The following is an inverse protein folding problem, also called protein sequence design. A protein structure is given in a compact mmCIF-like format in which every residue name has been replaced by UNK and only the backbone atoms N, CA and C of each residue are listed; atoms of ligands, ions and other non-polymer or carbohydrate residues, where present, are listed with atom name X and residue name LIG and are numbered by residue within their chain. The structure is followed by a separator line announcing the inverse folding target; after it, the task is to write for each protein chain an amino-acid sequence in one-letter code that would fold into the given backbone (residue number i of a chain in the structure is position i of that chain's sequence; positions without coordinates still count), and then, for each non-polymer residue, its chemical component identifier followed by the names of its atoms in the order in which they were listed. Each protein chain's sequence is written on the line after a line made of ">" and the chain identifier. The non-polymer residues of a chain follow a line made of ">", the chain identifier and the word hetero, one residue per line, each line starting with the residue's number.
data_IF_937610776773
#
_entry.id   IF_937610776773
#
_cell.length_a   1.000
_cell.length_b   1.000
_cell.length_c   1.000
_cell.angle_alpha   90.00
_cell.angle_beta   90.00
_cell.angle_gamma   90.00
#
_symmetry.space_group_name_H-M   'P 1'
#
loop_
_entity.id
_entity.type
_entity.pdbx_description
1 polymer ?
#
# COMPACT_ATOMS: atom_id res chain seq x y z
N UNK A 1 8.20 25.15 8.27
CA UNK A 1 8.54 25.25 6.85
C UNK A 1 9.13 23.61 6.74
N UNK A 2 9.30 23.08 6.03
CA UNK A 2 9.88 21.29 5.72
C UNK A 2 11.25 21.35 5.90
N UNK A 3 12.04 22.12 5.52
CA UNK A 3 13.39 22.41 5.77
C UNK A 3 13.68 21.23 5.35
N UNK A 4 14.80 20.50 6.11
CA UNK A 4 15.54 19.28 6.18
C UNK A 4 14.88 17.69 5.58
N UNK A 5 13.48 18.26 6.27
CA UNK A 5 12.72 16.84 5.80
C UNK A 5 11.64 16.93 4.67
N UNK A 6 12.55 17.96 3.31
CA UNK A 6 12.05 17.65 2.02
C UNK A 6 13.34 17.02 1.35
N UNK A 7 12.66 15.66 1.09
CA UNK A 7 13.51 14.50 0.37
C UNK A 7 13.26 14.44 -1.29
N UNK A 8 12.50 14.87 -1.60
CA UNK A 8 12.79 14.84 -2.94
C UNK A 8 14.02 16.05 -3.56
N UNK A 9 14.64 15.51 -4.52
CA UNK A 9 15.22 15.87 -5.58
C UNK A 9 15.48 17.22 -5.73
N UNK A 10 14.39 17.53 -6.74
CA UNK A 10 13.45 18.78 -7.17
C UNK A 10 13.24 19.48 -5.67
N UNK A 11 13.14 20.90 -6.32
CA UNK A 11 12.90 22.19 -4.89
C UNK A 11 11.56 21.75 -4.58
N UNK A 12 11.19 22.25 -3.66
CA UNK A 12 9.66 22.18 -3.54
C UNK A 12 8.86 23.17 -4.09
N UNK A 13 8.06 23.03 -5.17
CA UNK A 13 6.76 24.09 -5.76
C UNK A 13 6.99 25.29 -4.97
N UNK A 14 6.77 26.56 -5.65
CA UNK A 14 6.18 27.43 -5.05
C UNK A 14 5.13 27.69 -4.31
N UNK A 15 4.52 27.05 -5.19
CA UNK A 15 2.61 26.92 -4.78
C UNK A 15 2.69 26.23 -3.34
N UNK A 16 3.66 25.28 -2.83
CA UNK A 16 3.20 24.54 -1.45
C UNK A 16 4.23 25.14 -0.52
N UNK A 17 4.57 26.37 -1.05
CA UNK A 17 5.97 26.94 0.62
C UNK A 17 5.17 27.37 1.74
N UNK A 18 3.54 27.65 1.46
CA UNK A 18 2.96 29.02 2.55
C UNK A 18 1.89 27.75 2.90
N UNK A 19 1.68 26.32 2.55
CA UNK A 19 0.96 25.12 3.10
C UNK A 19 1.51 25.23 4.48
N UNK A 20 0.12 25.13 5.44
CA UNK A 20 0.22 25.05 7.17
C UNK A 20 0.34 23.89 7.08
N UNK A 21 1.17 23.25 8.00
CA UNK A 21 1.31 21.50 8.25
C UNK A 21 0.57 21.18 9.53
N UNK A 22 -0.26 20.47 9.01
CA UNK A 22 -1.46 20.20 10.59
C UNK A 22 -1.51 18.96 10.89
N UNK A 23 -1.48 18.48 12.32
CA UNK A 23 -1.15 17.38 12.63
C UNK A 23 -2.83 16.34 12.10
N UNK A 24 -1.60 15.54 11.84
CA UNK A 24 -2.67 14.48 11.03
C UNK A 24 -3.71 13.83 12.00
N UNK A 25 -3.76 13.72 13.25
CA UNK A 25 -4.56 13.14 14.31
C UNK A 25 -5.50 14.17 14.86
N UNK A 26 -4.64 15.13 15.45
CA UNK A 26 -5.63 16.22 16.21
C UNK A 26 -6.85 17.12 15.15
N UNK A 27 -6.28 17.18 13.87
CA UNK A 27 -7.03 18.68 13.11
C UNK A 27 -7.68 17.85 11.92
N UNK A 28 -7.86 16.19 12.46
CA UNK A 28 -8.58 15.63 11.35
C UNK A 28 -10.09 16.44 10.88
N UNK A 29 -10.82 16.84 11.33
CA UNK A 29 -11.89 17.59 11.17
C UNK A 29 -11.83 18.72 10.03
N UNK A 30 -10.31 19.24 10.26
CA UNK A 30 -10.12 20.67 9.91
C UNK A 30 -9.70 20.25 8.28
N UNK A 31 -8.75 19.50 8.42
CA UNK A 31 -8.20 18.66 7.21
C UNK A 31 -9.05 18.43 6.40
N UNK A 32 -9.94 17.33 6.62
CA UNK A 32 -11.70 16.69 5.74
C UNK A 32 -12.28 17.21 5.11
N UNK A 33 -12.37 18.94 6.06
CA UNK A 33 -13.27 20.36 5.33
C UNK A 33 -12.33 20.83 4.23
N UNK A 34 -11.53 20.21 3.88
CA UNK A 34 -10.47 20.88 3.19
C UNK A 34 -9.55 20.27 1.67
N UNK A 35 -10.13 19.16 1.35
CA UNK A 35 -9.83 17.80 0.96
C UNK A 35 -10.60 16.90 0.41
N UNK A 36 -11.01 16.57 -1.13
CA UNK A 36 -11.61 15.75 -1.54
C UNK A 36 -11.30 14.33 -1.11
N UNK A 37 -10.27 14.00 -0.22
CA UNK A 37 -9.46 12.82 0.00
C UNK A 37 -8.35 12.83 0.56
N UNK A 38 -7.73 12.01 1.36
CA UNK A 38 -5.97 11.88 1.60
C UNK A 38 -5.39 10.81 1.66
N UNK A 39 -4.12 11.21 1.00
CA UNK A 39 -3.08 9.77 0.71
C UNK A 39 -2.56 9.77 1.89
N UNK A 40 -2.86 8.36 2.43
CA UNK A 40 -2.01 8.11 3.90
C UNK A 40 -0.63 6.78 3.63
N UNK A 41 0.56 7.59 3.91
CA UNK A 41 1.71 7.51 3.94
C UNK A 41 2.99 7.28 5.71
N UNK A 42 2.10 7.48 6.79
CA UNK A 42 1.66 7.47 7.91
C UNK A 42 3.51 6.40 8.43
N UNK A 43 4.32 6.70 9.42
CA UNK A 43 4.58 5.33 10.13
C UNK A 43 4.50 5.67 11.50
N UNK A 44 3.75 4.69 11.68
CA UNK A 44 2.88 4.61 13.15
C UNK A 44 2.95 3.14 13.50
N UNK A 45 2.22 2.60 14.63
CA UNK A 45 1.71 1.28 14.92
C UNK A 45 0.33 0.93 14.14
N UNK A 46 0.28 -0.26 13.78
CA UNK A 46 -0.48 -0.84 12.60
C UNK A 46 -1.98 -0.65 13.16
N UNK A 47 -2.59 -0.65 14.60
CA UNK A 47 -3.59 -0.57 15.53
C UNK A 47 -3.97 1.38 15.02
N UNK A 48 -2.88 1.87 15.64
CA UNK A 48 -3.16 3.37 15.26
C UNK A 48 -3.18 3.86 14.02
N UNK A 49 -2.43 3.31 12.80
CA UNK A 49 -2.92 3.48 11.40
C UNK A 49 -4.32 2.92 11.28
N UNK A 50 -4.89 2.16 11.43
CA UNK A 50 -6.20 1.75 11.42
C UNK A 50 -7.18 2.55 11.79
N UNK A 51 -6.59 3.12 13.36
CA UNK A 51 -7.68 4.20 14.02
C UNK A 51 -7.30 5.39 13.10
N UNK A 52 -6.48 5.57 12.68
CA UNK A 52 -6.11 7.08 11.76
C UNK A 52 -7.13 7.21 10.96
N UNK A 53 -6.83 5.96 9.94
CA UNK A 53 -7.91 5.55 8.45
C UNK A 53 -9.38 5.73 8.85
N UNK A 54 -9.74 4.92 9.83
CA UNK A 54 -10.96 4.92 10.22
C UNK A 54 -11.43 5.99 10.72
N UNK A 55 -10.97 7.10 11.13
CA UNK A 55 -11.40 8.18 11.67
C UNK A 55 -11.58 9.59 10.44
N UNK A 56 -10.32 9.65 9.31
CA UNK A 56 -10.30 10.19 8.44
C UNK A 56 -11.55 9.24 7.20
N UNK A 57 -12.00 8.48 7.17
CA UNK A 57 -13.41 8.12 6.70
C UNK A 57 -14.57 8.30 7.21
N UNK A 58 -14.50 8.08 9.04
CA UNK A 58 -16.03 8.64 8.98
C UNK A 58 -15.68 10.29 8.86
N UNK A 59 -15.19 10.70 9.03
CA UNK A 59 -15.22 11.86 8.61
C UNK A 59 -15.63 12.51 7.06
N UNK A 60 -16.27 11.48 6.68
CA UNK A 60 -16.81 11.57 5.39
C UNK A 60 -15.45 11.86 3.98
N UNK A 61 -14.52 11.63 4.59
CA UNK A 61 -13.03 11.74 3.59
C UNK A 61 -12.58 10.30 3.34
N UNK A 62 -12.13 10.16 1.60
CA UNK A 62 -11.82 8.83 1.57
C UNK A 62 -10.28 9.04 1.89
N UNK A 63 -10.30 7.81 1.93
CA UNK A 63 -8.69 7.25 2.41
C UNK A 63 -7.66 6.61 1.57
N UNK A 64 -6.80 6.94 0.48
CA UNK A 64 -5.84 5.97 -0.27
C UNK A 64 -4.67 6.22 0.33
N UNK A 65 -4.56 5.04 0.91
CA UNK A 65 -3.46 4.57 1.99
C UNK A 65 -2.54 3.12 1.46
N UNK A 66 -1.24 3.71 2.15
CA UNK A 66 0.50 2.89 0.89
C UNK A 66 0.38 1.79 2.03
N UNK A 67 0.05 2.14 4.07
CA UNK A 67 -0.10 1.29 4.70
C UNK A 67 -0.37 -0.15 4.58
N UNK A 68 0.16 -1.04 5.25
CA UNK A 68 -0.15 -2.43 5.14
C UNK A 68 -1.33 -2.59 6.49
N UNK A 69 -1.12 -1.95 7.03
CA UNK A 69 -2.49 -2.29 8.34
C UNK A 69 -3.77 -2.66 8.05
N UNK A 70 -4.42 -1.84 6.47
CA UNK A 70 -5.79 -1.89 6.65
C UNK A 70 -6.00 -3.12 5.26
N UNK A 71 -4.88 -4.11 5.02
CA UNK A 71 -4.47 -4.83 3.96
C UNK A 71 -5.68 -6.07 3.74
N UNK A 72 -5.74 -6.39 4.94
CA UNK A 72 -6.71 -8.00 5.06
C UNK A 72 -8.11 -7.68 5.81
N UNK A 73 -8.27 -6.44 5.78
CA UNK A 73 -9.56 -5.99 6.16
C UNK A 73 -11.03 -6.84 5.19
N UNK A 74 -11.76 -6.95 5.76
CA UNK A 74 -12.81 -7.68 4.90
C UNK A 74 -13.31 -6.96 3.60
N UNK A 75 -13.57 -5.70 4.00
CA UNK A 75 -14.38 -5.07 3.13
C UNK A 75 -13.54 -3.65 2.87
N UNK A 76 -12.01 -3.50 2.99
CA UNK A 76 -11.29 -2.34 2.44
C UNK A 76 -10.79 -3.51 1.21
N UNK A 77 -11.06 -2.64 -0.27
CA UNK A 77 -9.93 -2.99 -1.42
C UNK A 77 -8.51 -2.82 -1.10
N UNK A 78 -7.99 -3.87 -1.67
CA UNK A 78 -6.72 -3.10 -2.15
C UNK A 78 -6.55 -3.69 -3.39
N UNK A 79 -6.04 -2.54 -4.05
CA UNK A 79 -6.66 -2.53 -5.47
C UNK A 79 -5.22 -1.86 -5.83
N UNK A 80 -4.74 -2.72 -7.13
CA UNK A 80 -4.03 -2.73 -8.74
C UNK A 80 -4.83 -2.30 -9.81
N UNK A 81 -4.67 -0.95 -9.75
CA UNK A 81 -5.92 -0.22 -10.92
C UNK A 81 -6.10 -1.24 -12.24
N UNK A 82 -4.79 -1.55 -12.55
CA UNK A 82 -4.66 -2.83 -14.44
C UNK A 82 -5.81 -3.91 -14.16
N UNK A 83 -5.81 -4.47 -12.37
CA UNK A 83 -6.03 -5.73 -12.51
C UNK A 83 -7.27 -6.12 -11.88
N UNK A 84 -7.58 -5.45 -10.77
CA UNK A 84 -8.98 -5.75 -10.30
C UNK A 84 -9.81 -4.47 -9.50
N UNK A 85 -9.93 -3.05 -10.53
CA UNK A 85 -10.53 -2.21 -10.28
C UNK A 85 -12.34 -2.72 -10.12
N UNK A 86 -12.62 -3.27 -10.22
CA UNK A 86 -13.97 -3.92 -9.71
C UNK A 86 -14.35 -4.52 -8.38
N UNK A 87 -12.75 -4.43 -7.41
CA UNK A 87 -13.20 -4.75 -5.88
C UNK A 87 -13.64 -3.34 -5.71
N UNK A 88 -13.59 -1.91 -6.25
CA UNK A 88 -13.85 -1.00 -5.71
C UNK A 88 -15.46 -1.10 -5.07
N UNK A 89 -16.07 -2.11 -5.81
CA UNK A 89 -17.64 -2.17 -5.55
C UNK A 89 -17.94 -2.35 -4.03
N UNK A 90 -16.89 -2.98 -3.25
CA UNK A 90 -17.11 -3.69 -2.04
C UNK A 90 -17.09 -2.48 -0.96
N UNK A 91 -16.74 -1.17 -1.41
CA UNK A 91 -16.42 0.56 -0.65
C UNK A 91 -18.38 0.18 0.36
N UNK A 92 -19.18 -0.21 -1.15
CA UNK A 92 -20.27 0.21 -0.55
C UNK A 92 -21.50 -0.72 1.24
N UNK A 93 -20.76 -1.78 1.05
CA UNK A 93 -20.26 -2.46 2.09
C UNK A 93 -19.57 -1.91 3.57
N UNK A 94 -18.44 -1.56 3.05
CA UNK A 94 -18.01 -0.37 4.30
C UNK A 94 -18.10 0.63 4.57
N UNK A 95 -18.37 1.27 4.08
CA UNK A 95 -19.38 2.84 3.70
C UNK A 95 -21.07 2.47 4.87
N UNK A 96 -21.55 1.18 4.70
CA UNK A 96 -22.26 0.92 5.31
C UNK A 96 -21.90 0.44 6.84
N UNK A 97 -20.82 -0.05 6.99
CA UNK A 97 -20.35 -0.73 8.60
C UNK A 97 -19.82 0.53 9.40
N UNK A 98 -18.91 1.42 8.04
CA UNK A 98 -18.37 2.49 9.13
C UNK A 98 -19.59 3.49 9.23
N UNK A 99 -20.72 3.74 9.20
CA UNK A 99 -21.99 5.13 8.58
C UNK A 99 -21.73 6.15 7.93
N UNK A 100 -21.06 5.75 6.58
CA UNK A 100 -20.44 7.45 6.16
C UNK A 100 -20.95 6.96 4.69
N UNK A 101 -21.41 7.96 4.25
CA UNK A 101 -22.00 8.51 2.47
C UNK A 101 -20.77 8.43 1.80
N UNK A 102 -19.74 9.10 1.58
CA UNK A 102 -18.54 9.86 0.65
C UNK A 102 -17.42 9.05 1.79
N UNK A 103 -17.16 8.81 2.92
CA UNK A 103 -15.67 8.14 3.22
C UNK A 103 -15.38 7.16 3.26
N UNK A 104 -14.61 6.22 2.75
CA UNK A 104 -13.98 5.42 2.77
C UNK A 104 -12.64 5.08 2.51
N UNK A 105 -11.90 3.59 2.84
CA UNK A 105 -10.43 3.37 2.84
C UNK A 105 -10.66 2.62 1.73
N UNK A 106 -9.14 2.57 0.87
CA UNK A 106 -8.52 1.97 0.10
C UNK A 106 -7.23 1.81 -0.03
N UNK A 107 -6.92 0.75 -0.06
CA UNK A 107 -5.09 0.78 0.27
C UNK A 107 -4.65 0.00 -0.98
N UNK A 108 -3.40 0.66 -1.25
CA UNK A 108 -2.38 -0.01 -2.03
C UNK A 108 -1.41 -1.55 -2.21
N UNK A 109 -1.68 -2.62 -2.53
CA UNK A 109 -0.74 -3.42 -2.33
C UNK A 109 0.67 -3.09 -2.08
N UNK A 110 0.99 -4.10 -1.57
CA UNK A 110 2.96 -4.14 -1.20
C UNK A 110 3.76 -3.84 -2.89
N UNK A 111 4.37 -3.14 -2.53
CA UNK A 111 5.53 -3.19 -3.69
C UNK A 111 6.25 -3.46 -4.39
N UNK A 112 6.76 -5.08 -3.80
CA UNK A 112 7.20 -6.27 -4.30
C UNK A 112 6.43 -6.92 -5.16
N UNK A 113 4.97 -7.11 -4.69
CA UNK A 113 4.08 -7.68 -5.84
C UNK A 113 3.86 -7.37 -7.13
N UNK A 114 3.95 -5.72 -7.20
CA UNK A 114 4.04 -5.18 -8.30
C UNK A 114 4.66 -5.68 -9.57
N UNK A 115 6.14 -6.05 -9.22
CA UNK A 115 7.10 -6.12 -10.32
C UNK A 115 6.81 -7.84 -11.14
N UNK A 116 5.73 -8.60 -10.18
CA UNK A 116 5.39 -9.87 -11.30
C UNK A 116 4.09 -9.73 -11.00
N UNK A 117 2.93 -9.81 -10.08
CA UNK A 117 1.51 -9.90 -10.75
C UNK A 117 1.01 -9.35 -11.52
N UNK A 118 1.32 -8.26 -12.28
CA UNK A 118 0.64 -7.28 -13.45
C UNK A 118 1.33 -8.31 -14.51
N UNK A 119 2.24 -8.89 -14.55
CA UNK A 119 2.59 -10.07 -15.50
C UNK A 119 2.03 -11.40 -15.60
N UNK A 120 2.07 -11.59 -14.58
CA UNK A 120 1.11 -12.75 -14.40
C UNK A 120 -0.10 -12.60 -14.65
N UNK A 121 -0.75 -11.57 -14.01
CA UNK A 121 -2.20 -12.00 -14.36
C UNK A 121 -3.05 -12.18 -15.77
N UNK A 122 -2.49 -11.63 -17.19
CA UNK A 122 -2.76 -12.09 -18.28
C UNK A 122 -2.79 -13.28 -18.69
N UNK A 123 -1.75 -14.30 -18.00
CA UNK A 123 -0.93 -15.50 -18.17
C UNK A 123 -2.25 -16.97 -17.23
N UNK A 124 -2.82 -16.06 -16.34
CA UNK A 124 -3.68 -16.70 -15.18
C UNK A 124 -4.88 -17.51 -16.06
N UNK A 125 -5.14 -16.81 -17.13
CA UNK A 125 -6.25 -17.81 -18.11
C UNK A 125 -5.82 -18.94 -18.51
N UNK A 126 -4.38 -19.42 -18.45
CA UNK A 126 -4.13 -20.39 -18.80
C UNK A 126 -3.82 -21.66 -17.41
N UNK A 127 -3.91 -21.24 -16.66
CA UNK A 127 -4.09 -22.21 -15.81
C UNK A 127 -2.87 -22.34 -14.76
N UNK A 128 -2.52 -21.23 -14.28
CA UNK A 128 -1.23 -21.07 -13.04
C UNK A 128 -2.06 -21.85 -12.06
N UNK A 129 -1.03 -22.80 -11.38
CA UNK A 129 -1.38 -23.81 -10.37
C UNK A 129 -0.28 -23.12 -9.13
N UNK A 130 1.05 -22.96 -9.54
CA UNK A 130 2.32 -22.57 -8.90
C UNK A 130 3.00 -21.73 -9.59
N UNK A 131 3.68 -20.39 -8.45
CA UNK A 131 4.40 -19.74 -8.94
C UNK A 131 5.50 -19.55 -7.97
N UNK A 132 6.70 -19.65 -8.31
CA UNK A 132 7.94 -19.46 -7.19
C UNK A 132 8.59 -18.07 -7.90
N UNK A 133 8.98 -17.06 -7.16
CA UNK A 133 9.52 -15.63 -7.20
C UNK A 133 10.31 -15.62 -6.23
N UNK A 134 11.40 -14.30 -6.81
CA UNK A 134 12.24 -14.06 -6.13
C UNK A 134 12.41 -12.89 -6.30
N UNK A 135 12.45 -12.03 -5.27
CA UNK A 135 12.14 -10.15 -5.31
C UNK A 135 13.51 -10.02 -5.09
N UNK A 136 14.21 -8.54 -5.86
CA UNK A 136 15.48 -8.02 -5.46
C UNK A 136 15.07 -6.49 -5.26
N UNK A 137 14.72 -6.12 -4.33
CA UNK A 137 13.99 -4.99 -3.54
C UNK A 137 15.28 -4.01 -3.23
N UNK A 138 15.08 -2.67 -4.29
CA UNK A 138 15.88 -1.19 -3.99
C UNK A 138 15.47 -0.70 -2.10
N UNK A 139 16.83 -0.52 -1.31
CA UNK A 139 16.65 0.44 -0.58
C UNK A 139 15.72 1.45 -0.38
N UNK A 140 15.53 1.83 -1.12
CA UNK A 140 14.05 3.31 -1.07
C UNK A 140 13.01 2.41 -0.54
N UNK A 141 12.74 0.76 -1.01
CA UNK A 141 11.55 0.40 -0.35
C UNK A 141 11.84 -0.05 1.29
N UNK A 142 12.81 0.91 1.81
CA UNK A 142 12.83 1.07 3.20
C UNK A 142 13.03 2.07 3.75
N UNK A 143 13.13 3.09 3.01
CA UNK A 143 12.73 4.36 3.18
C UNK A 143 14.58 4.88 3.48
N UNK A 144 15.24 4.30 2.64
CA UNK A 144 16.66 4.39 2.72
C UNK A 144 17.04 4.97 1.83
N UNK A 145 18.59 5.51 1.82
CA UNK A 145 19.50 5.74 0.94
C UNK A 145 20.76 4.94 1.02
N UNK A 146 22.09 5.02 0.32
CA UNK A 146 23.51 4.81 0.29
C UNK A 146 24.07 5.66 1.37
N UNK A 147 23.51 7.12 1.66
CA UNK A 147 24.42 7.83 2.86
C UNK A 147 23.73 7.10 4.25
N UNK A 148 22.19 6.92 4.17
CA UNK A 148 21.61 6.78 5.79
C UNK A 148 21.73 4.94 5.67
N UNK A 149 22.15 4.16 4.78
CA UNK A 149 22.47 3.00 4.91
C UNK A 149 24.36 2.42 4.39
N UNK A 150 25.28 2.57 4.35
CA UNK A 150 26.33 2.80 4.06
C UNK A 150 26.86 1.15 3.69
N UNK A 151 26.02 -0.12 4.43
CA UNK A 151 26.62 -1.66 5.00
C UNK A 151 25.93 -1.84 3.62
N UNK A 152 24.98 -1.49 3.05
CA UNK A 152 24.02 -2.08 1.60
C UNK A 152 25.38 -1.78 0.41
N UNK A 153 26.23 -0.73 0.71
CA UNK A 153 27.26 -0.91 -0.27
C UNK A 153 27.56 -2.33 -0.88
N UNK A 154 27.89 -3.01 -1.71
CA UNK A 154 28.92 -4.38 -1.95
C UNK A 154 27.99 -5.55 -1.54
N UNK A 155 27.23 -5.25 -0.95
CA UNK A 155 26.59 -6.22 -0.33
C UNK A 155 25.37 -6.49 -0.35
N UNK A 156 24.49 -7.91 -0.18
CA UNK A 156 23.07 -8.46 -0.16
C UNK A 156 22.76 -8.91 1.15
N UNK A 157 21.36 -8.75 1.59
CA UNK A 157 20.67 -8.96 2.68
C UNK A 157 19.74 -10.20 2.04
N UNK A 158 19.61 -11.55 2.63
CA UNK A 158 18.32 -12.38 1.75
C UNK A 158 17.34 -12.40 2.92
N UNK A 159 16.96 -11.66 3.45
CA UNK A 159 15.83 -11.28 4.23
C UNK A 159 15.10 -10.53 4.38
N UNK A 160 13.67 -10.24 4.11
CA UNK A 160 13.25 -8.96 4.66
C UNK A 160 12.20 -9.29 5.41
N UNK A 161 11.97 -8.79 6.94
CA UNK A 161 10.71 -9.32 7.56
C UNK A 161 9.63 -9.13 7.07
N UNK A 162 8.79 -10.12 7.34
CA UNK A 162 7.19 -10.18 6.77
C UNK A 162 6.84 -9.27 5.28
N UNK A 163 7.92 -9.90 4.18
CA UNK A 163 7.84 -9.55 3.18
C UNK A 163 7.09 -10.59 2.10
N UNK A 164 7.63 -11.92 2.28
CA UNK A 164 7.71 -13.47 1.74
C UNK A 164 6.23 -13.46 2.09
N UNK A 165 5.75 -13.31 3.48
CA UNK A 165 4.02 -13.63 3.73
C UNK A 165 3.36 -12.79 2.96
N UNK A 166 3.57 -11.29 2.54
CA UNK A 166 2.97 -10.19 2.03
C UNK A 166 2.79 -11.19 0.67
N UNK A 167 3.84 -11.30 0.06
CA UNK A 167 3.94 -11.53 -1.31
C UNK A 167 3.50 -13.02 -1.75
N UNK A 168 3.59 -13.80 -0.52
CA UNK A 168 2.50 -14.44 -0.79
C UNK A 168 1.05 -15.14 -0.99
N UNK A 169 0.63 -13.87 0.11
CA UNK A 169 -0.90 -13.43 0.28
C UNK A 169 -1.22 -12.83 -0.06
N UNK A 170 -1.02 -11.56 -0.31
CA UNK A 170 -1.55 -10.10 -1.42
C UNK A 170 -1.68 -10.24 -2.97
N UNK A 171 -1.20 -11.55 -3.27
CA UNK A 171 -1.82 -11.43 -5.11
C UNK A 171 -3.09 -12.57 -4.75
N UNK A 172 -3.20 -12.91 -4.02
CA UNK A 172 -4.30 -14.05 -3.83
C UNK A 172 -6.16 -12.83 -3.25
N UNK A 173 -5.80 -12.18 -2.61
CA UNK A 173 -6.59 -11.22 -2.45
C UNK A 173 -7.20 -10.10 -3.58
N UNK A 174 -5.95 -9.50 -4.17
CA UNK A 174 -5.93 -8.92 -5.65
C UNK A 174 -6.44 -9.64 -6.27
N UNK A 175 -6.24 -11.30 -6.91
CA UNK A 175 -7.39 -12.00 -7.68
C UNK A 175 -8.16 -12.83 -7.69
N UNK A 176 -8.71 -11.67 -6.07
CA UNK A 176 -9.79 -12.43 -5.09
C UNK A 176 -11.15 -12.11 -5.54
N UNK A 177 -12.42 -12.30 -4.99
CA UNK A 177 -13.71 -11.90 -5.76
C UNK A 177 -14.47 -11.23 -4.28
N UNK A 178 -15.51 -10.30 -4.42
CA UNK A 178 -16.49 -10.19 -3.64
C UNK A 178 -17.56 -11.16 -3.62
N UNK A 179 -17.33 -11.71 -2.26
CA UNK A 179 -18.69 -12.52 -1.95
C UNK A 179 -19.43 -11.87 -0.81
N UNK A 180 -20.74 -11.50 -1.01
CA UNK A 180 -21.00 -10.60 0.43
C UNK A 180 -20.80 -8.83 0.56
N UNK A 181 -20.19 -9.01 1.71
CA UNK A 181 -19.61 -7.71 2.39
C UNK A 181 -18.32 -8.28 2.65
N UNK A 182 -17.60 -9.14 1.70
CA UNK A 182 -15.99 -9.27 1.94
C UNK A 182 -15.55 -9.56 0.87
N UNK A 183 -14.12 -9.64 0.83
CA UNK A 183 -13.25 -10.06 -0.79
C UNK A 183 -12.62 -11.62 -0.47
N UNK A 184 -12.95 -12.31 -0.91
CA UNK A 184 -12.57 -14.43 -0.73
C UNK A 184 -11.27 -13.65 -1.71
N UNK A 185 -10.57 -14.41 -0.93
CA UNK A 185 -9.15 -14.53 -1.46
C UNK A 185 -9.24 -15.55 -3.00
N UNK A 186 -8.17 -15.55 -3.94
CA UNK A 186 -8.35 -16.42 -5.19
C UNK A 186 -7.84 -17.99 -4.61
N UNK A 187 -8.34 -18.64 -4.31
CA UNK A 187 -7.36 -20.15 -4.03
C UNK A 187 -6.46 -20.70 -4.66
N UNK A 188 -6.19 -20.34 -6.03
CA UNK A 188 -4.76 -20.22 -6.65
C UNK A 188 -4.24 -19.35 -7.30
N UNK A 189 -3.02 -19.24 -7.55
CA UNK A 189 -2.17 -20.37 -7.18
C UNK A 189 -1.45 -20.41 -6.07
N UNK A 190 -0.61 -21.44 -5.99
CA UNK A 190 0.41 -22.13 -4.66
C UNK A 190 1.80 -20.45 -4.91
N UNK A 191 1.74 -19.63 -3.94
CA UNK A 191 2.81 -19.20 -4.07
C UNK A 191 4.01 -18.98 -3.28
N UNK A 192 5.05 -18.94 -3.26
CA UNK A 192 6.20 -19.39 -2.44
C UNK A 192 7.23 -17.99 -3.01
N UNK A 193 7.56 -17.26 -2.47
CA UNK A 193 8.86 -15.98 -2.31
C UNK A 193 9.68 -16.35 -1.59
N UNK A 194 11.20 -15.51 -2.37
CA UNK A 194 12.07 -15.05 -1.75
C UNK A 194 12.74 -13.62 -1.80
N UNK A 195 12.39 -12.69 -0.81
CA UNK A 195 12.34 -11.61 -0.81
C UNK A 195 13.90 -10.98 -0.12
N UNK A 196 14.95 -10.07 -1.64
CA UNK A 196 15.90 -10.21 -0.78
C UNK A 196 16.27 -8.43 -0.88
N UNK A 197 16.79 -8.17 -0.24
CA UNK A 197 17.12 -6.21 -0.65
C UNK A 197 18.88 -6.33 -1.64
N UNK A 198 18.37 -5.28 -1.90
CA UNK A 198 20.13 -5.57 -2.97
C UNK A 198 20.43 -3.75 -3.21
N UNK A 199 21.94 -3.45 -3.05
CA UNK A 199 22.36 -1.96 -3.34
C UNK A 199 21.63 -1.46 -4.75
N UNK A 200 20.67 -1.22 -4.66
CA UNK A 200 20.12 -0.18 -5.96
C UNK A 200 19.19 0.51 -5.00
N UNK A 201 19.16 1.77 -5.86
CA UNK A 201 18.37 3.16 -5.51
C UNK A 201 16.93 3.31 -5.67
N UNK A 202 16.71 2.36 -6.19
CA UNK A 202 14.97 2.38 -6.94
C UNK A 202 14.52 1.42 -7.87
N UNK A 203 13.83 0.57 -7.64
CA UNK A 203 12.96 -0.40 -8.41
C UNK A 203 13.00 -1.54 -7.58
N UNK A 204 12.00 -2.66 -8.01
CA UNK A 204 11.99 -3.83 -7.46
C UNK A 204 12.26 -4.72 -8.74
N UNK A 205 12.73 -5.60 -8.50
CA UNK A 205 12.80 -6.88 -9.77
C UNK A 205 12.28 -8.21 -9.20
N UNK A 206 11.61 -8.99 -9.90
CA UNK A 206 11.18 -10.01 -9.48
C UNK A 206 11.21 -11.10 -10.69
#
# INVERSE_FOLDING_TARGET
>A
TVGSRWLIEKPMPKAMEDIVIMDATADIEKIASQVDFVFCAVDMKKDEIKALEEAYAKHECPVMSNNSANRFTDDVPMIIPEINDEHMAIVEAQKKRLGTKRGFISVKSNCSIQSYVPALNPLRKFGITKVLACTYQAISGAGKTFETWPEMVDNLIPYIGGEEEKSEQEPLKVWGKIEGDKIVKAAAPAITTQCLRVPVSNGHFA
#
